data_IF_396772840005
#
_entry.id   IF_396772840005
#
_cell.length_a   1.000
_cell.length_b   1.000
_cell.length_c   1.000
_cell.angle_alpha   90.00
_cell.angle_beta   90.00
_cell.angle_gamma   90.00
#
_symmetry.space_group_name_H-M   'P 1'
#
loop_
_entity.id
_entity.type
_entity.pdbx_description
1 polymer ?
#
# COMPACT_ATOMS: atom_id res chain seq x y z
N UNK A 1 -5.54 20.59 -7.19
CA UNK A 1 -5.63 19.94 -5.63
C UNK A 1 -6.29 20.91 -4.60
N UNK A 2 -7.64 20.79 -4.49
CA UNK A 2 -8.00 21.85 -3.37
C UNK A 2 -7.67 22.42 -2.09
N UNK A 3 -6.04 21.87 -1.64
CA UNK A 3 -5.45 22.49 -0.37
C UNK A 3 -3.92 23.05 -1.29
N UNK A 4 -3.66 22.79 -2.34
CA UNK A 4 -2.45 22.88 -2.41
C UNK A 4 -1.72 24.17 -3.29
N UNK A 5 -2.78 25.41 -3.34
CA UNK A 5 -2.85 26.99 -3.40
C UNK A 5 -2.49 27.18 -5.24
N UNK A 6 -2.52 25.76 -6.04
CA UNK A 6 -1.92 26.20 -6.83
C UNK A 6 -2.47 24.47 -7.99
N UNK A 7 -2.63 25.22 -8.93
CA UNK A 7 -3.40 24.26 -10.42
C UNK A 7 -2.16 22.56 -10.22
N UNK A 8 -1.07 22.95 -10.27
CA UNK A 8 0.16 21.56 -10.66
C UNK A 8 0.71 20.70 -9.21
N UNK A 9 0.30 21.33 -8.31
CA UNK A 9 0.71 20.79 -7.38
C UNK A 9 -0.05 20.22 -6.36
N UNK A 10 0.28 18.88 -6.23
CA UNK A 10 -0.95 17.76 -5.61
C UNK A 10 -0.82 17.43 -4.28
N UNK A 11 0.15 18.09 -3.45
CA UNK A 11 0.55 18.33 -2.13
C UNK A 11 -0.23 19.37 -1.53
N UNK A 12 -0.50 19.54 0.22
CA UNK A 12 -0.65 20.92 0.79
C UNK A 12 0.62 21.62 0.66
N UNK A 13 0.21 22.79 0.72
CA UNK A 13 1.02 24.06 1.17
C UNK A 13 1.37 24.08 2.73
N UNK A 14 0.39 23.77 3.40
CA UNK A 14 0.29 24.27 4.74
C UNK A 14 -0.49 22.49 5.38
N UNK A 15 0.24 21.93 6.02
CA UNK A 15 0.12 20.53 7.01
C UNK A 15 -1.34 21.13 7.66
N UNK A 16 -1.92 22.41 8.03
CA UNK A 16 -2.79 22.98 8.94
C UNK A 16 -4.11 22.03 8.12
N UNK A 17 -4.49 23.04 6.96
CA UNK A 17 -5.16 23.08 6.26
C UNK A 17 -5.71 21.29 5.71
N UNK A 18 -4.52 20.28 5.62
CA UNK A 18 -4.77 19.10 5.50
C UNK A 18 -5.60 18.53 6.46
N UNK A 19 -4.68 19.07 8.12
CA UNK A 19 -5.28 18.33 9.03
C UNK A 19 -6.91 18.78 9.78
N UNK A 20 -7.08 20.03 9.09
CA UNK A 20 -8.44 20.56 9.50
C UNK A 20 -9.76 19.87 8.68
N UNK A 21 -9.32 19.55 7.81
CA UNK A 21 -10.39 18.44 6.40
C UNK A 21 -10.29 17.03 6.90
N UNK A 22 -8.94 16.62 7.45
CA UNK A 22 -9.16 15.09 8.10
C UNK A 22 -9.57 14.61 9.51
N UNK A 23 -9.38 16.49 10.14
CA UNK A 23 -10.44 16.31 11.44
C UNK A 23 -11.79 16.67 11.24
N UNK A 24 -12.48 17.30 10.01
CA UNK A 24 -13.86 17.16 9.77
C UNK A 24 -14.10 15.86 9.19
N UNK A 25 -13.81 15.25 8.80
CA UNK A 25 -13.39 13.35 8.18
C UNK A 25 -14.23 12.82 9.16
N UNK A 26 -12.85 12.82 10.40
CA UNK A 26 -13.08 12.03 11.56
C UNK A 26 -14.21 12.36 12.40
N UNK A 27 -14.52 13.99 12.77
CA UNK A 27 -16.13 13.97 12.85
C UNK A 27 -16.95 13.43 12.29
N UNK A 28 -17.10 13.56 11.08
CA UNK A 28 -18.09 13.27 10.20
C UNK A 28 -18.72 12.00 10.26
N UNK A 29 -17.84 11.00 10.45
CA UNK A 29 -17.75 9.75 10.40
C UNK A 29 -17.54 8.73 11.49
N UNK A 30 -17.66 9.39 12.49
CA UNK A 30 -17.10 9.27 14.25
C UNK A 30 -17.86 7.86 14.08
N UNK A 31 -16.69 6.34 14.95
CA UNK A 31 -17.54 5.55 14.80
C UNK A 31 -18.19 4.73 13.68
N UNK A 32 -17.90 5.20 12.37
CA UNK A 32 -18.70 4.41 11.58
C UNK A 32 -16.74 4.16 10.41
N UNK A 33 -16.00 4.97 10.38
CA UNK A 33 -14.98 4.42 10.09
C UNK A 33 -13.48 4.37 10.98
N UNK A 34 -12.81 2.81 10.74
CA UNK A 34 -12.45 2.33 11.59
C UNK A 34 -11.13 2.98 11.39
N UNK A 35 -10.72 3.72 10.57
CA UNK A 35 -8.93 3.78 10.39
C UNK A 35 -8.98 5.12 9.14
N UNK A 36 -8.30 5.83 9.21
CA UNK A 36 -8.08 7.08 8.05
C UNK A 36 -6.63 6.94 7.78
N UNK A 37 -5.87 7.01 6.88
CA UNK A 37 -4.56 7.12 5.92
C UNK A 37 -4.53 8.29 5.69
N UNK A 38 -3.30 8.35 6.06
CA UNK A 38 -2.61 9.88 5.93
C UNK A 38 -1.80 10.01 4.46
N UNK A 39 -2.34 10.08 3.21
CA UNK A 39 -2.09 10.28 1.91
C UNK A 39 -2.11 8.91 1.33
N UNK A 40 -1.19 8.75 0.21
CA UNK A 40 -1.16 7.55 -0.71
C UNK A 40 0.33 8.07 -1.74
N UNK A 41 1.14 6.73 -1.14
CA UNK A 41 2.81 6.66 -1.61
C UNK A 41 3.07 7.45 -1.79
N UNK A 42 3.50 8.51 -0.33
CA UNK A 42 4.51 9.49 -0.46
C UNK A 42 5.81 9.55 -1.28
N UNK A 43 5.82 8.52 -1.03
CA UNK A 43 7.38 7.99 -1.64
C UNK A 43 7.56 8.34 -3.25
N UNK A 44 6.48 8.43 -4.05
CA UNK A 44 6.48 8.67 -5.16
C UNK A 44 5.89 10.31 -5.68
N UNK A 45 6.70 10.91 -7.26
CA UNK A 45 6.71 11.83 -7.81
C UNK A 45 5.06 12.25 -7.97
N UNK A 46 4.59 10.71 -8.37
CA UNK A 46 3.07 11.20 -8.80
C UNK A 46 2.42 11.64 -7.79
N UNK A 47 2.35 11.04 -6.89
CA UNK A 47 1.57 11.90 -5.74
C UNK A 47 2.25 12.63 -4.99
N UNK A 48 3.51 13.05 -4.60
CA UNK A 48 4.05 14.24 -4.28
C UNK A 48 4.64 14.93 -5.20
N UNK A 49 4.01 15.71 -5.90
CA UNK A 49 4.14 16.34 -7.34
C UNK A 49 5.91 17.52 -7.10
N UNK A 50 6.08 17.51 -5.83
CA UNK A 50 7.21 18.73 -5.43
C UNK A 50 8.73 17.67 -5.06
N UNK A 51 8.14 16.73 -5.22
CA UNK A 51 9.56 15.37 -5.16
C UNK A 51 9.37 14.62 -3.66
N UNK A 52 9.48 13.30 -3.32
CA UNK A 52 8.97 13.11 -2.02
C UNK A 52 10.09 13.10 -1.44
N UNK A 53 9.28 13.45 -0.45
CA UNK A 53 9.70 14.29 0.99
C UNK A 53 9.51 13.86 2.33
N UNK A 54 10.58 13.03 3.03
CA UNK A 54 9.86 12.52 4.10
C UNK A 54 9.51 13.25 4.93
N UNK A 55 10.18 14.78 5.52
CA UNK A 55 10.40 15.17 6.09
C UNK A 55 8.99 16.39 6.38
N UNK A 56 8.44 16.88 4.96
CA UNK A 56 7.24 17.07 4.47
C UNK A 56 5.85 16.24 4.65
N UNK A 57 5.98 15.01 4.40
CA UNK A 57 4.95 13.99 5.03
C UNK A 57 5.20 13.22 6.25
N UNK A 58 6.35 14.10 7.46
CA UNK A 58 6.13 13.98 8.46
C UNK A 58 5.23 15.02 9.14
N UNK A 59 5.56 16.02 8.76
CA UNK A 59 4.99 17.08 9.09
C UNK A 59 3.53 17.29 8.78
N UNK A 60 2.96 16.92 7.87
CA UNK A 60 1.52 16.91 7.31
C UNK A 60 0.97 15.23 8.94
N UNK A 61 1.48 14.39 8.53
CA UNK A 61 1.13 12.89 9.28
C UNK A 61 1.06 13.77 11.04
N UNK A 62 2.16 14.37 11.28
CA UNK A 62 1.80 15.10 12.88
C UNK A 62 1.18 16.14 13.15
N UNK A 63 0.57 16.86 12.07
CA UNK A 63 -0.74 17.92 11.67
C UNK A 63 -1.91 17.13 11.82
N UNK A 64 -2.11 16.19 11.35
CA UNK A 64 -3.09 15.09 10.88
C UNK A 64 -3.67 14.33 12.15
N UNK A 65 -3.13 13.71 12.95
CA UNK A 65 -3.09 12.62 14.20
C UNK A 65 -3.75 13.50 14.97
N UNK A 66 -3.12 14.37 16.03
CA UNK A 66 -4.42 14.73 16.73
C UNK A 66 -5.16 15.69 16.58
N UNK A 67 -5.99 16.01 15.57
CA UNK A 67 -7.14 16.04 15.04
C UNK A 67 -8.02 15.41 14.73
N UNK A 68 -7.43 14.26 14.41
CA UNK A 68 -8.22 12.78 14.34
C UNK A 68 -8.68 12.62 15.74
N UNK A 69 -7.69 11.94 16.81
CA UNK A 69 -7.66 11.71 17.96
C UNK A 69 -8.60 12.19 18.26
N UNK A 70 -8.53 13.36 18.22
CA UNK A 70 -9.68 14.59 19.15
C UNK A 70 -11.16 14.03 18.39
N UNK A 71 -11.22 13.97 17.46
CA UNK A 71 -12.31 13.69 16.96
C UNK A 71 -12.91 12.47 17.01
N UNK A 72 -12.25 11.66 16.87
CA UNK A 72 -12.28 9.92 17.08
C UNK A 72 -11.51 9.19 17.71
N UNK A 73 -11.47 9.04 19.02
CA UNK A 73 -10.25 8.72 19.59
C UNK A 73 -10.18 7.02 19.49
N UNK A 74 -10.85 6.39 18.88
CA UNK A 74 -11.47 4.60 18.52
C UNK A 74 -10.63 4.45 16.74
N UNK A 75 -10.88 5.77 15.98
CA UNK A 75 -10.50 5.28 14.65
C UNK A 75 -8.84 5.39 14.87
N UNK A 76 -8.19 4.53 13.88
CA UNK A 76 -6.93 4.29 13.61
C UNK A 76 -5.94 5.66 12.84
N UNK A 77 -4.58 6.49 13.25
CA UNK A 77 -4.31 6.93 12.24
C UNK A 77 -3.38 5.82 11.32
N UNK A 78 -3.46 5.49 10.12
CA UNK A 78 -2.25 4.69 9.39
C UNK A 78 -1.44 5.79 8.59
N UNK A 79 -0.17 5.57 8.85
CA UNK A 79 1.10 5.83 7.81
C UNK A 79 0.69 6.05 6.65
N UNK A 80 1.22 6.86 5.66
CA UNK A 80 0.52 6.64 4.11
C UNK A 80 1.24 5.35 3.32
N UNK A 81 0.40 4.64 3.09
CA UNK A 81 1.15 3.43 2.60
C UNK A 81 2.16 3.75 1.55
N UNK A 82 3.42 3.40 1.59
CA UNK A 82 4.68 3.56 0.86
C UNK A 82 4.11 2.53 -0.82
N UNK A 83 4.50 3.38 -1.45
CA UNK A 83 4.80 2.24 -3.24
C UNK A 83 5.97 1.73 -2.41
N UNK A 84 6.03 -0.21 -2.68
CA UNK A 84 6.87 -0.78 -2.27
C UNK A 84 6.90 -0.56 -1.24
N UNK A 85 8.18 -1.44 -0.90
CA UNK A 85 8.69 -1.89 0.94
C UNK A 85 9.81 -0.94 1.50
N UNK A 86 9.86 0.97 1.14
CA UNK A 86 10.44 1.93 0.98
C UNK A 86 11.04 2.28 2.37
N UNK A 87 11.90 1.23 3.44
CA UNK A 87 12.07 1.37 4.48
C UNK A 87 13.50 2.39 4.77
N UNK A 88 13.83 3.11 3.29
CA UNK A 88 14.73 3.94 3.07
C UNK A 88 13.72 5.14 3.64
N UNK A 89 12.39 5.75 3.31
CA UNK A 89 11.76 6.33 3.30
C UNK A 89 11.27 6.47 4.76
N UNK A 90 11.01 5.85 4.79
CA UNK A 90 10.41 5.97 6.58
C UNK A 90 11.25 5.66 7.26
N UNK A 91 12.72 5.01 7.40
CA UNK A 91 13.71 5.44 8.25
C UNK A 91 13.66 6.83 8.50
N UNK A 92 13.78 8.13 6.77
CA UNK A 92 13.68 9.34 6.80
C UNK A 92 12.65 10.05 7.87
N UNK A 93 11.58 9.61 7.83
CA UNK A 93 10.31 10.12 8.59
C UNK A 93 10.36 9.69 10.01
N UNK A 94 10.80 8.52 10.48
CA UNK A 94 11.56 8.05 11.53
C UNK A 94 12.05 9.46 11.99
N UNK A 95 13.33 9.58 11.60
CA UNK A 95 14.70 10.95 11.68
C UNK A 95 13.67 12.57 11.94
N UNK A 96 12.60 12.74 11.25
CA UNK A 96 11.83 13.79 10.88
C UNK A 96 11.02 13.70 12.09
N UNK A 97 10.36 12.88 13.19
CA UNK A 97 9.62 12.71 14.10
C UNK A 97 8.83 12.02 13.95
N UNK A 98 7.79 11.41 13.04
CA UNK A 98 6.48 10.24 12.95
C UNK A 98 6.76 9.78 13.92
N UNK A 99 7.37 9.27 14.92
CA UNK A 99 7.23 8.38 16.42
C UNK A 99 6.04 8.92 17.32
N UNK A 100 4.88 8.01 17.19
CA UNK A 100 3.91 8.20 18.11
C UNK A 100 2.61 9.27 17.00
N UNK A 101 2.54 9.50 16.07
CA UNK A 101 2.18 10.31 15.40
C UNK A 101 1.46 9.10 14.20
N UNK A 102 1.22 8.02 14.24
CA UNK A 102 0.05 7.10 13.54
C UNK A 102 -0.09 6.09 14.69
N UNK A 103 -1.30 5.15 14.49
CA UNK A 103 -1.33 3.66 14.92
C UNK A 103 -0.92 2.32 14.46
N UNK A 104 -0.64 2.78 13.04
CA UNK A 104 -0.14 1.58 12.41
C UNK A 104 0.77 2.11 11.01
N UNK A 105 1.41 0.97 10.34
CA UNK A 105 2.45 1.39 9.37
C UNK A 105 1.81 0.66 8.11
N UNK A 106 1.88 1.45 6.98
CA UNK A 106 1.38 1.12 6.02
C UNK A 106 2.32 1.07 4.68
N UNK A 107 2.49 -0.35 3.76
CA UNK A 107 3.10 -0.18 2.72
C UNK A 107 2.30 -1.13 1.63
N UNK A 108 2.80 -1.21 0.70
CA UNK A 108 1.85 -1.36 -0.98
C UNK A 108 3.42 -2.42 -0.89
N UNK A 109 3.34 -3.27 -0.75
CA UNK A 109 4.52 -4.54 -0.90
C UNK A 109 4.52 -5.03 -2.71
N UNK A 110 4.19 -4.44 -3.52
CA UNK A 110 4.27 -4.61 -4.71
C UNK A 110 5.98 -5.01 -5.14
N UNK A 111 6.00 -6.11 -5.98
CA UNK A 111 7.18 -6.03 -6.55
C UNK A 111 7.77 -5.73 -7.53
N UNK A 112 8.88 -5.48 -8.32
CA UNK A 112 9.56 -4.53 -9.02
C UNK A 112 8.99 -4.84 -10.30
N UNK A 113 8.86 -6.13 -10.70
CA UNK A 113 8.03 -7.06 -11.58
C UNK A 113 7.05 -7.30 -11.16
N UNK A 114 5.74 -6.78 -11.69
CA UNK A 114 4.88 -7.91 -11.16
C UNK A 114 4.62 -9.10 -12.08
N UNK A 115 5.53 -9.30 -12.48
CA UNK A 115 5.75 -10.96 -12.87
C UNK A 115 6.24 -12.04 -11.76
N UNK A 116 7.29 -11.30 -11.11
CA UNK A 116 7.72 -11.93 -10.16
C UNK A 116 6.98 -12.68 -8.37
N UNK A 117 6.83 -13.97 -8.33
CA UNK A 117 6.08 -14.31 -7.53
C UNK A 117 6.54 -13.88 -5.77
N UNK A 118 5.38 -13.95 -5.10
CA UNK A 118 5.69 -13.39 -3.62
C UNK A 118 6.95 -14.17 -2.53
N UNK A 119 7.21 -15.34 -3.63
CA UNK A 119 8.24 -15.92 -2.91
C UNK A 119 9.73 -15.65 -3.34
N UNK A 120 9.72 -14.59 -4.80
CA UNK A 120 10.63 -14.17 -5.30
C UNK A 120 11.40 -13.18 -4.48
N UNK A 121 13.11 -13.11 -4.39
CA UNK A 121 13.79 -12.44 -3.24
C UNK A 121 14.97 -11.88 -4.02
N UNK A 122 14.73 -10.47 -4.04
CA UNK A 122 16.19 -9.82 -4.72
C UNK A 122 16.77 -9.56 -3.52
N UNK A 123 17.97 -8.86 -3.35
CA UNK A 123 18.82 -8.62 -2.49
C UNK A 123 19.64 -7.05 -2.75
N UNK A 124 19.82 -6.24 -1.81
CA UNK A 124 21.11 -5.33 -2.50
C UNK A 124 22.30 -5.76 -1.88
N UNK A 125 22.80 -4.99 -2.43
CA UNK A 125 24.58 -5.14 -2.66
C UNK A 125 25.11 -5.14 -1.28
N UNK A 126 24.24 -4.68 -0.11
CA UNK A 126 24.53 -5.31 1.54
C UNK A 126 23.64 -6.44 1.70
N UNK A 127 23.00 -7.28 1.18
CA UNK A 127 22.42 -8.23 1.84
C UNK A 127 21.06 -8.28 2.30
N UNK A 128 20.50 -6.78 2.24
CA UNK A 128 19.26 -6.74 2.34
C UNK A 128 18.20 -6.89 1.51
N UNK A 129 17.52 -7.34 1.80
CA UNK A 129 15.87 -8.07 0.79
C UNK A 129 15.74 -6.77 0.12
N UNK A 130 15.75 -6.16 -1.01
CA UNK A 130 15.44 -5.62 -1.74
C UNK A 130 14.16 -4.87 -1.30
N UNK A 131 13.85 -3.75 -1.49
CA UNK A 131 12.46 -2.86 -1.29
C UNK A 131 11.28 -3.27 -2.19
N UNK A 132 11.80 -3.67 -3.13
CA UNK A 132 11.02 -3.89 -4.97
C UNK A 132 10.66 -5.75 -4.51
N UNK A 133 11.00 -6.28 -3.55
CA UNK A 133 10.52 -7.85 -3.51
C UNK A 133 9.08 -7.84 -2.39
N UNK A 134 8.61 -8.55 -2.60
CA UNK A 134 7.17 -8.53 -1.74
C UNK A 134 7.70 -8.71 -0.45
N UNK A 135 8.55 -9.76 0.37
CA UNK A 135 9.03 -9.93 1.18
C UNK A 135 9.89 -8.82 2.02
N UNK A 136 9.92 -8.01 1.26
CA UNK A 136 10.83 -6.63 1.66
C UNK A 136 10.01 -5.59 3.06
N UNK A 137 8.94 -6.27 2.92
CA UNK A 137 8.34 -5.85 4.31
C UNK A 137 8.31 -6.31 5.97
N UNK A 138 9.66 -7.19 5.97
CA UNK A 138 10.39 -7.51 6.88
C UNK A 138 11.41 -6.45 7.18
N UNK A 139 11.94 -5.96 6.21
CA UNK A 139 12.91 -4.65 6.29
C UNK A 139 12.43 -3.61 6.99
N UNK A 140 11.20 -3.19 6.39
CA UNK A 140 10.01 -2.50 7.40
C UNK A 140 10.24 -2.55 8.67
N UNK A 141 9.34 -3.78 8.67
CA UNK A 141 9.36 -4.12 10.44
C UNK A 141 10.88 -4.09 10.87
N UNK A 142 12.29 -4.27 10.58
CA UNK A 142 13.26 -4.26 11.09
C UNK A 142 13.50 -2.65 11.58
N UNK A 143 13.45 -2.26 10.22
CA UNK A 143 13.50 -0.40 10.44
C UNK A 143 13.07 0.11 11.42
N UNK A 144 11.74 -0.35 11.52
CA UNK A 144 10.52 0.45 13.09
C UNK A 144 11.28 -0.38 14.25
N UNK A 145 11.41 -1.10 14.33
CA UNK A 145 11.93 -1.82 15.90
C UNK A 145 13.12 -1.24 16.08
N UNK A 146 14.36 -0.89 14.93
CA UNK A 146 15.52 -0.54 15.06
C UNK A 146 15.21 0.93 16.03
N UNK A 147 14.25 1.69 15.95
CA UNK A 147 13.46 2.61 16.45
C UNK A 147 12.39 2.72 17.83
N UNK A 148 12.44 1.59 18.14
CA UNK A 148 11.44 1.06 19.29
C UNK A 148 10.17 1.21 19.07
N UNK A 149 9.99 0.73 17.73
CA UNK A 149 8.28 1.23 17.56
C UNK A 149 7.71 0.03 16.83
N UNK A 150 7.11 -1.05 17.71
CA UNK A 150 6.51 -2.33 17.11
C UNK A 150 5.59 -2.34 17.16
N UNK A 151 4.31 -0.80 16.83
CA UNK A 151 3.29 -1.16 15.57
C UNK A 151 3.14 -1.74 15.04
N UNK A 152 1.53 -2.45 14.50
CA UNK A 152 1.27 -3.52 13.36
C UNK A 152 1.65 -2.75 11.82
N UNK A 153 1.62 -3.65 11.26
CA UNK A 153 1.82 -3.20 9.84
C UNK A 153 0.85 -3.51 8.94
N UNK A 154 -0.03 -2.89 8.35
CA UNK A 154 -1.03 -3.37 7.09
C UNK A 154 -0.48 -3.05 5.48
N UNK A 155 -0.99 -3.75 4.86
CA UNK A 155 -0.95 -3.72 2.86
C UNK A 155 -1.94 -3.13 3.02
N UNK A 156 -2.14 -1.89 2.66
CA UNK A 156 -3.42 -1.13 1.67
C UNK A 156 -3.56 -1.04 0.74
N UNK A 157 -2.65 -1.54 0.09
CA UNK A 157 -2.77 -2.36 -1.14
C UNK A 157 -1.63 -3.54 -1.65
N UNK A 158 -2.25 -4.36 -2.11
CA UNK A 158 -1.39 -5.78 -2.81
C UNK A 158 -1.62 -6.36 -3.93
N UNK A 159 -1.23 -6.64 -5.13
CA UNK A 159 -1.87 -7.54 -5.77
C UNK A 159 -0.35 -7.67 -7.07
N UNK A 160 -1.55 -8.90 -7.97
CA UNK A 160 -0.39 -8.51 -9.16
C UNK A 160 -1.78 -8.59 -10.28
N UNK A 161 -1.00 -8.34 -11.48
CA UNK A 161 -1.93 -8.08 -12.58
C UNK A 161 -1.92 -8.93 -13.96
N UNK A 162 -2.96 -9.09 -14.71
CA UNK A 162 -3.29 -10.47 -15.54
C UNK A 162 -3.31 -9.66 -16.93
N UNK A 163 -1.98 -8.39 -17.25
CA UNK A 163 -1.76 -7.96 -18.55
C UNK A 163 -0.88 -8.92 -19.10
N UNK A 164 -0.41 -8.75 -20.84
CA UNK A 164 0.54 -9.24 -21.22
C UNK A 164 1.16 -8.22 -21.11
N UNK A 165 1.47 -7.07 -21.07
CA UNK A 165 2.74 -6.09 -20.46
C UNK A 165 3.91 -7.00 -19.78
N UNK A 166 4.91 -6.85 -20.50
CA UNK A 166 6.25 -7.40 -19.88
C UNK A 166 7.10 -6.30 -18.80
N UNK A 167 7.69 -7.12 -17.88
CA UNK A 167 8.16 -6.16 -16.94
C UNK A 167 9.57 -5.23 -17.85
N UNK A 168 9.43 -3.73 -17.86
CA UNK A 168 10.72 -3.13 -18.48
C UNK A 168 11.30 -2.44 -17.15
N UNK A 169 12.13 -2.80 -16.21
CA UNK A 169 12.73 -2.18 -14.99
C UNK A 169 13.47 -0.87 -15.16
N UNK A 170 13.26 -0.05 -16.30
CA UNK A 170 13.73 1.05 -16.85
C UNK A 170 12.67 2.00 -16.82
N UNK A 171 11.01 1.43 -16.95
CA UNK A 171 10.03 2.14 -17.33
C UNK A 171 8.88 2.20 -16.10
N UNK A 172 9.85 2.14 -14.80
CA UNK A 172 9.42 2.21 -13.34
C UNK A 172 8.53 1.49 -12.92
N UNK A 173 7.91 0.92 -11.55
CA UNK A 173 7.25 0.31 -10.91
C UNK A 173 5.85 -0.03 -11.63
N UNK A 174 5.45 -0.93 -11.19
CA UNK A 174 3.89 -1.52 -11.31
C UNK A 174 4.28 -2.03 -12.75
N UNK A 175 5.22 -3.25 -13.22
CA UNK A 175 5.29 -3.49 -14.38
C UNK A 175 5.02 -4.96 -14.83
N UNK A 176 5.33 -5.46 -15.40
CA UNK A 176 5.22 -6.66 -15.81
C UNK A 176 3.55 -7.49 -15.07
N UNK A 177 2.75 -8.14 -16.24
CA UNK A 177 1.75 -8.94 -15.97
C UNK A 177 2.14 -10.60 -15.78
N UNK A 178 1.18 -11.21 -15.16
CA UNK A 178 0.92 -12.38 -15.02
C UNK A 178 -0.62 -13.40 -15.72
N UNK A 179 -0.42 -15.15 -15.99
CA UNK A 179 -1.36 -15.28 -16.36
C UNK A 179 -2.60 -15.39 -15.52
N UNK A 180 -4.16 -15.47 -15.66
CA UNK A 180 -4.93 -15.71 -14.46
C UNK A 180 -4.48 -16.31 -13.69
N UNK A 181 -4.49 -17.76 -14.04
CA UNK A 181 -3.62 -18.85 -12.87
C UNK A 181 -2.62 -18.21 -12.05
N UNK A 182 -1.61 -17.90 -12.54
CA UNK A 182 -0.66 -17.50 -12.13
C UNK A 182 -1.17 -16.32 -11.28
N UNK A 183 -1.94 -15.17 -11.43
CA UNK A 183 -2.45 -14.62 -10.35
C UNK A 183 -3.12 -15.00 -9.23
N UNK A 184 -4.03 -16.06 -9.14
CA UNK A 184 -5.08 -16.91 -8.18
C UNK A 184 -3.52 -17.40 -7.38
N UNK A 185 -2.55 -17.93 -7.50
CA UNK A 185 -1.58 -19.32 -7.03
C UNK A 185 -0.43 -17.68 -5.95
N UNK A 186 0.07 -16.84 -6.79
CA UNK A 186 0.52 -15.53 -6.44
C UNK A 186 -0.31 -15.51 -4.80
N UNK A 187 -1.86 -14.85 -5.28
CA UNK A 187 -2.91 -14.12 -4.42
C UNK A 187 -2.72 -15.52 -3.13
N UNK A 188 -3.00 -16.42 -3.21
CA UNK A 188 -2.76 -17.41 -2.19
C UNK A 188 -1.71 -17.88 -1.64
N UNK A 189 -0.57 -17.38 -2.69
CA UNK A 189 0.92 -18.04 -1.55
C UNK A 189 1.09 -16.58 -0.83
N UNK A 190 1.14 -15.13 -1.34
CA UNK A 190 1.30 -14.53 -0.33
C UNK A 190 0.46 -14.17 1.00
N UNK A 191 -1.32 -14.10 0.81
CA UNK A 191 -1.39 -14.44 1.84
C UNK A 191 -1.52 -15.34 3.16
N UNK A 192 -0.92 -16.67 2.85
CA UNK A 192 -0.79 -17.59 3.29
C UNK A 192 1.19 -17.31 3.99
N UNK A 193 1.72 -16.54 3.39
CA UNK A 193 2.87 -15.58 3.91
C UNK A 193 2.50 -14.78 5.15
N UNK A 194 1.65 -14.14 4.48
CA UNK A 194 1.14 -12.79 5.25
C UNK A 194 0.72 -13.27 6.88
N UNK A 195 -0.01 -14.85 6.63
CA UNK A 195 -0.34 -15.35 7.74
C UNK A 195 0.90 -15.62 9.20
N UNK A 196 1.66 -16.10 8.54
CA UNK A 196 2.72 -16.57 8.87
C UNK A 196 3.69 -15.00 9.44
N UNK A 197 3.80 -14.42 9.33
CA UNK A 197 4.16 -12.82 10.04
C UNK A 197 2.70 -12.10 10.70
N UNK A 198 2.58 -12.18 12.30
CA UNK A 198 2.12 -11.69 12.77
C UNK A 198 1.39 -10.31 13.03
N UNK A 199 2.53 -9.70 12.96
CA UNK A 199 2.33 -8.21 13.03
C UNK A 199 1.77 -7.34 11.72
N UNK A 200 1.71 -8.25 10.62
CA UNK A 200 0.95 -7.80 9.31
C UNK A 200 -0.68 -8.33 9.70
N UNK A 201 -1.40 -6.96 10.03
CA UNK A 201 -2.74 -7.64 10.47
C UNK A 201 -3.91 -7.19 9.15
N UNK A 202 -3.47 -6.46 8.39
CA UNK A 202 -4.91 -6.14 7.17
C UNK A 202 -4.01 -6.77 5.89
N UNK A 203 -4.33 -6.92 4.84
CA UNK A 203 -4.16 -6.88 4.05
C UNK A 203 -4.77 -6.92 2.64
N UNK A 204 -5.02 -5.84 1.96
CA UNK A 204 -6.14 -5.63 1.10
C UNK A 204 -5.96 -5.95 -0.13
N UNK A 205 -6.20 -6.66 -1.14
CA UNK A 205 -5.85 -6.98 -2.47
C UNK A 205 -6.43 -5.60 -3.37
N UNK A 206 -5.64 -5.40 -4.36
CA UNK A 206 -6.06 -4.29 -5.37
C UNK A 206 -5.81 -5.12 -6.33
N UNK A 207 -7.24 -5.34 -7.15
CA UNK A 207 -8.55 -4.64 -6.72
C UNK A 207 -9.59 -5.39 -6.72
N UNK A 208 -10.78 -5.41 -6.61
CA UNK A 208 -12.31 -6.15 -6.28
C UNK A 208 -12.07 -6.16 -7.50
N UNK A 209 -12.61 -5.38 -8.80
CA UNK A 209 -12.79 -5.67 -10.26
C UNK A 209 -12.04 -4.50 -10.90
N UNK A 210 -11.64 -5.39 -12.07
CA UNK A 210 -11.04 -4.71 -13.24
C UNK A 210 -11.66 -3.23 -13.38
N UNK A 211 -10.88 -2.23 -13.34
CA UNK A 211 -11.24 -0.85 -13.75
C UNK A 211 -12.21 -0.31 -14.51
N UNK A 212 -13.03 -0.13 -14.55
CA UNK A 212 -14.49 0.08 -15.07
C UNK A 212 -14.26 0.99 -16.23
N UNK A 213 -13.35 1.93 -16.08
CA UNK A 213 -13.07 2.71 -17.25
C UNK A 213 -12.02 3.03 -18.02
N UNK A 214 -11.38 1.56 -17.74
CA UNK A 214 -10.25 0.96 -18.89
C UNK A 214 -10.91 0.05 -19.57
N UNK A 215 -11.72 -0.04 -19.29
CA UNK A 215 -13.16 -1.20 -20.23
C UNK A 215 -11.75 -2.70 -20.38
N UNK A 216 -11.58 -3.11 -19.40
CA UNK A 216 -10.56 -4.35 -19.32
C UNK A 216 -9.08 -4.45 -20.75
N UNK A 217 -8.74 -2.91 -20.47
CA UNK A 217 -7.54 -2.59 -21.56
C UNK A 217 -6.47 -3.76 -21.01
N UNK A 218 -5.59 -3.64 -22.22
CA UNK A 218 -4.47 -4.47 -21.91
C UNK A 218 -3.30 -3.74 -21.36
N UNK A 219 -3.28 -3.38 -19.83
CA UNK A 219 -2.81 -2.31 -19.36
C UNK A 219 -2.39 -2.94 -18.06
N UNK A 220 -1.33 -2.56 -16.86
CA UNK A 220 -1.12 -3.09 -15.69
C UNK A 220 -2.35 -2.57 -14.60
N UNK A 221 -2.53 -1.39 -14.60
CA UNK A 221 -3.78 -0.74 -13.65
C UNK A 221 -5.37 -1.03 -14.36
N UNK A 222 -5.22 -1.82 -15.57
CA UNK A 222 -6.67 -1.70 -15.99
C UNK A 222 -7.02 -3.91 -15.78
N UNK A 223 -5.96 -4.39 -15.06
CA UNK A 223 -5.98 -5.85 -15.20
C UNK A 223 -5.77 -6.65 -13.47
N UNK A 224 -5.44 -5.68 -12.41
CA UNK A 224 -5.47 -6.14 -11.41
C UNK A 224 -7.01 -7.06 -10.27
N UNK A 225 -8.28 -6.59 -11.06
CA UNK A 225 -8.98 -7.31 -10.49
C UNK A 225 -9.27 -8.81 -10.16
N UNK A 226 -10.00 -9.18 -9.16
CA UNK A 226 -10.44 -10.72 -8.95
C UNK A 226 -11.64 -11.01 -9.68
N UNK A 227 -12.06 -9.73 -10.50
CA UNK A 227 -13.23 -9.77 -11.32
C UNK A 227 -12.84 -9.19 -12.51
N UNK A 228 -13.31 -9.13 -13.13
CA UNK A 228 -13.31 -8.71 -15.13
C UNK A 228 -14.78 -6.83 -14.98
N UNK A 229 -14.47 -6.13 -15.82
CA UNK A 229 -15.65 -5.16 -16.04
C UNK A 229 -17.11 -5.53 -15.69
N UNK A 230 -17.23 -6.73 -16.29
CA UNK A 230 -18.72 -7.57 -15.99
C UNK A 230 -18.87 -7.96 -14.64
N UNK A 231 -18.17 -7.89 -14.06
CA UNK A 231 -18.35 -8.77 -13.02
C UNK A 231 -17.82 -10.32 -13.01
N UNK A 232 -17.92 -10.71 -14.16
CA UNK A 232 -17.17 -12.57 -14.14
C UNK A 232 -15.86 -12.31 -13.18
N UNK A 233 -16.07 -13.56 -12.56
CA UNK A 233 -14.92 -14.04 -11.65
C UNK A 233 -13.61 -14.37 -12.36
N UNK A 234 -12.81 -14.12 -12.21
CA UNK A 234 -11.02 -14.56 -12.60
C UNK A 234 -10.78 -15.42 -11.75
N UNK A 235 -9.77 -16.82 -11.87
CA UNK A 235 -9.38 -17.39 -11.31
C UNK A 235 -8.79 -17.32 -9.87
N UNK A 236 -8.15 -16.01 -9.76
CA UNK A 236 -8.20 -15.48 -8.22
C UNK A 236 -9.36 -14.84 -6.97
N UNK A 237 -10.21 -15.04 -8.11
CA UNK A 237 -11.34 -14.90 -6.74
C UNK A 237 -12.04 -16.08 -6.44
N UNK A 238 -11.71 -17.08 -6.98
CA UNK A 238 -12.06 -18.03 -6.48
C UNK A 238 -10.73 -18.94 -5.45
N UNK A 239 -9.24 -18.12 -5.81
CA UNK A 239 -8.40 -18.69 -4.71
C UNK A 239 -8.65 -17.58 -3.19
N UNK A 240 -9.20 -15.85 -3.41
CA UNK A 240 -9.11 -15.91 -2.46
C UNK A 240 -10.15 -16.29 -1.77
N UNK A 241 -11.53 -16.29 -2.26
CA UNK A 241 -12.67 -16.93 -1.34
C UNK A 241 -12.03 -18.39 -0.72
N UNK A 242 -11.44 -19.07 -1.65
CA UNK A 242 -10.70 -20.46 -0.63
C UNK A 242 -9.78 -20.18 0.03
N UNK A 243 -9.19 -19.56 0.40
CA UNK A 243 -8.22 -18.64 1.62
C UNK A 243 -9.18 -18.24 2.78
N UNK A 244 -9.94 -17.39 2.17
CA UNK A 244 -10.66 -16.54 3.23
C UNK A 244 -11.68 -17.65 4.45
N UNK A 245 -11.80 -18.59 3.65
CA UNK A 245 -12.51 -19.94 4.26
C UNK A 245 -11.69 -21.04 5.04
N UNK A 246 -10.36 -20.73 4.76
CA UNK A 246 -9.33 -21.86 5.11
C UNK A 246 -9.44 -22.95 4.42
N UNK A 247 -9.56 -23.11 3.30
CA UNK A 247 -9.91 -24.24 2.28
C UNK A 247 -8.36 -24.15 1.47
N UNK A 248 -7.72 -24.90 0.91
CA UNK A 248 -6.80 -25.33 -0.02
C UNK A 248 -7.24 -25.20 -1.36
N UNK A 249 -6.36 -23.89 -1.98
CA UNK A 249 -6.75 -23.41 -3.13
C UNK A 249 -5.61 -25.00 -4.06
N UNK A 250 -5.96 -25.68 -4.98
CA UNK A 250 -5.64 -26.65 -5.94
C UNK A 250 -5.51 -25.87 -7.21
N UNK A 251 -5.30 -24.57 -7.41
CA UNK A 251 -5.45 -24.63 -9.28
C UNK A 251 -6.55 -25.32 -10.07
N UNK A 252 -7.40 -24.27 -10.38
CA UNK A 252 -8.72 -24.69 -11.69
C UNK A 252 -8.45 -23.92 -12.84
#
# INVERSE_FOLDING_TARGET
>A
VWASGAQTRNVPQNPADYAEFMGFLANRFKGKVAAYEVWNEPNLKRFWSTGPDPVEYAAMLRAAYPVIKAADPEAKVVFGGTSGNDYGFIDAAYTAGVKGYFDVMASHPYPYCGSTGPRAIRRTSSGRISRDSFLGYREIRATMAARDDLKPIWFTELGWNTSTTTCDPGAGVWQGGVTRERQAQYLYDAFRMIEADKYVQVALWYDFRNNAWAGDEDTPEARYGLLQTDFSPKPAYFAFRAYAHGAPYTGG
#
